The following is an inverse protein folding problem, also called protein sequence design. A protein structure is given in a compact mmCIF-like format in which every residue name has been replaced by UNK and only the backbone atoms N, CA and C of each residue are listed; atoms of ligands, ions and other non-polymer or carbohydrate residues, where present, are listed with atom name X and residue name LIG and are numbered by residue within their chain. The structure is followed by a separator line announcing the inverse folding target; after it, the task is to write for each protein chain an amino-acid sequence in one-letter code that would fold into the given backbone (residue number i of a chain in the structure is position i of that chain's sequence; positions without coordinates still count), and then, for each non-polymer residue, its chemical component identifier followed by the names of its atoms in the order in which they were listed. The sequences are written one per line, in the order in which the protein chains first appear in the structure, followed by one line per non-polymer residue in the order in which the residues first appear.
data_IF_371921421765
#
_entry.id   IF_371921421765
#
_cell.length_a   1.000
_cell.length_b   1.000
_cell.length_c   1.000
_cell.angle_alpha   90.00
_cell.angle_beta   90.00
_cell.angle_gamma   90.00
#
_symmetry.space_group_name_H-M   'P 1'
#
loop_
_entity.id
_entity.type
_entity.pdbx_description
1 polymer ?
#
# COMPACT_ATOMS: atom_id res chain seq x y z
N UNK A 1 -32.40 -84.88 -37.74
CA UNK A 1 -31.62 -83.69 -37.75
C UNK A 1 -33.06 -82.51 -37.54
N UNK A 2 -33.10 -81.96 -36.54
CA UNK A 2 -33.26 -82.13 -35.24
C UNK A 2 -33.98 -81.13 -34.17
N UNK A 3 -35.21 -81.49 -34.31
CA UNK A 3 -35.89 -80.16 -33.11
C UNK A 3 -35.41 -79.83 -32.13
N UNK A 4 -34.27 -80.55 -31.77
CA UNK A 4 -33.11 -79.72 -30.72
C UNK A 4 -32.33 -79.10 -31.22
N UNK A 5 -31.59 -78.75 -32.43
CA UNK A 5 -30.64 -78.01 -32.72
C UNK A 5 -31.55 -76.58 -33.15
N UNK A 6 -32.91 -76.06 -33.10
CA UNK A 6 -33.74 -75.10 -33.33
C UNK A 6 -34.51 -74.52 -31.73
N UNK A 7 -34.23 -75.80 -30.97
CA UNK A 7 -34.80 -74.87 -29.46
C UNK A 7 -32.94 -74.15 -28.82
N UNK A 8 -31.73 -75.31 -29.40
CA UNK A 8 -30.35 -74.83 -28.32
C UNK A 8 -30.44 -73.07 -28.87
N UNK A 9 -30.43 -72.87 -30.37
CA UNK A 9 -30.51 -71.75 -31.35
C UNK A 9 -31.32 -70.28 -30.65
N UNK A 10 -32.51 -71.00 -30.71
CA UNK A 10 -33.19 -69.58 -29.85
C UNK A 10 -32.89 -69.40 -28.21
N UNK A 11 -33.02 -70.49 -27.54
CA UNK A 11 -32.34 -70.11 -26.14
C UNK A 11 -30.72 -69.39 -25.99
N UNK A 12 -29.88 -69.93 -26.77
CA UNK A 12 -28.43 -69.04 -26.85
C UNK A 12 -28.26 -67.79 -27.59
N UNK A 13 -29.87 -67.21 -28.29
CA UNK A 13 -30.25 -65.62 -29.13
C UNK A 13 -30.71 -65.21 -27.75
N UNK A 14 -31.51 -65.71 -26.81
CA UNK A 14 -32.03 -65.26 -25.47
C UNK A 14 -31.24 -64.91 -24.75
N UNK A 15 -30.21 -65.47 -24.36
CA UNK A 15 -28.94 -65.44 -23.10
C UNK A 15 -28.25 -64.65 -23.88
N UNK A 16 -27.65 -64.15 -25.44
CA UNK A 16 -26.52 -63.95 -25.40
C UNK A 16 -27.38 -62.34 -25.90
N UNK A 17 -28.78 -62.17 -26.37
CA UNK A 17 -29.48 -60.86 -26.12
C UNK A 17 -29.70 -60.38 -24.70
N UNK A 18 -30.04 -61.11 -23.78
CA UNK A 18 -29.89 -60.35 -22.51
C UNK A 18 -28.97 -59.88 -21.88
N UNK A 19 -27.73 -60.70 -22.12
CA UNK A 19 -26.39 -60.36 -21.50
C UNK A 19 -25.62 -59.28 -22.23
N UNK A 20 -26.06 -58.75 -23.49
CA UNK A 20 -25.84 -57.42 -24.54
C UNK A 20 -26.57 -56.53 -23.53
N UNK A 21 -27.97 -56.77 -23.39
CA UNK A 21 -28.80 -55.41 -22.94
C UNK A 21 -28.50 -55.32 -21.27
N UNK A 22 -28.02 -56.41 -20.47
CA UNK A 22 -27.89 -55.95 -19.19
C UNK A 22 -26.26 -55.14 -19.23
N UNK A 23 -25.31 -55.70 -20.34
CA UNK A 23 -24.06 -54.99 -20.60
C UNK A 23 -24.43 -53.90 -20.86
N UNK A 24 -24.91 -53.13 -21.78
CA UNK A 24 -25.24 -51.83 -22.01
C UNK A 24 -26.07 -50.87 -21.26
N UNK A 25 -26.90 -51.74 -20.79
CA UNK A 25 -27.69 -50.91 -19.22
C UNK A 25 -26.59 -50.71 -18.11
N UNK A 26 -25.77 -51.41 -17.58
CA UNK A 26 -24.72 -50.97 -16.73
C UNK A 26 -23.88 -50.39 -17.28
N UNK A 27 -23.52 -49.94 -18.16
CA UNK A 27 -22.64 -49.03 -18.96
C UNK A 27 -23.00 -48.09 -19.60
N UNK A 28 -24.32 -47.53 -19.70
CA UNK A 28 -25.10 -46.32 -19.62
C UNK A 28 -24.80 -45.66 -18.34
N UNK A 29 -25.86 -46.67 -17.32
CA UNK A 29 -25.74 -46.64 -15.86
C UNK A 29 -24.88 -46.08 -15.46
N UNK A 30 -23.41 -46.35 -15.32
CA UNK A 30 -22.48 -46.09 -14.61
C UNK A 30 -21.85 -45.38 -15.38
N UNK A 31 -21.82 -45.24 -16.62
CA UNK A 31 -21.26 -43.62 -17.48
C UNK A 31 -22.41 -42.20 -16.82
N UNK A 32 -23.65 -42.74 -16.10
CA UNK A 32 -24.28 -41.24 -15.88
C UNK A 32 -24.40 -41.30 -14.33
N UNK A 33 -23.64 -42.19 -13.68
CA UNK A 33 -23.17 -42.04 -12.44
C UNK A 33 -21.94 -40.96 -12.57
N UNK A 34 -21.06 -41.68 -13.34
CA UNK A 34 -19.68 -41.07 -13.53
C UNK A 34 -19.84 -39.19 -14.11
N UNK A 35 -20.53 -39.41 -14.67
CA UNK A 35 -20.84 -37.85 -15.18
C UNK A 35 -21.44 -37.04 -13.80
N UNK A 36 -22.26 -37.49 -13.67
CA UNK A 36 -23.09 -36.85 -12.17
C UNK A 36 -22.31 -36.63 -10.95
N UNK A 37 -21.35 -37.66 -10.63
CA UNK A 37 -20.42 -36.96 -9.94
C UNK A 37 -19.01 -36.14 -10.11
N UNK A 38 -18.88 -35.98 -11.24
CA UNK A 38 -17.73 -34.94 -12.05
C UNK A 38 -18.84 -33.90 -11.63
N UNK A 39 -20.09 -33.61 -12.15
CA UNK A 39 -20.51 -32.26 -12.39
C UNK A 39 -20.72 -31.88 -10.75
N UNK A 40 -20.94 -32.57 -10.26
CA UNK A 40 -21.15 -32.53 -8.75
C UNK A 40 -19.53 -32.08 -8.10
N UNK A 41 -19.22 -32.70 -7.72
CA UNK A 41 -17.61 -32.21 -8.00
C UNK A 41 -17.14 -30.99 -8.43
N UNK A 42 -17.56 -30.79 -9.85
CA UNK A 42 -17.61 -29.27 -10.37
C UNK A 42 -18.54 -28.27 -9.46
N UNK A 43 -19.43 -28.49 -9.30
CA UNK A 43 -20.32 -27.57 -8.39
C UNK A 43 -19.74 -27.48 -7.10
N UNK A 44 -19.53 -28.30 -6.63
CA UNK A 44 -19.42 -28.34 -4.64
C UNK A 44 -17.92 -27.25 -5.45
N UNK A 45 -16.75 -27.40 -6.04
CA UNK A 45 -15.39 -26.70 -6.42
C UNK A 45 -16.47 -25.33 -6.32
N UNK A 46 -16.82 -25.40 -7.51
CA UNK A 46 -17.59 -23.54 -7.73
C UNK A 46 -18.27 -23.11 -6.47
N UNK A 47 -19.04 -23.75 -5.22
CA UNK A 47 -19.67 -23.25 -4.32
C UNK A 47 -18.33 -22.73 -3.43
N UNK A 48 -17.15 -24.00 -3.22
CA UNK A 48 -15.98 -23.28 -2.24
C UNK A 48 -15.47 -21.60 -2.45
N UNK A 49 -15.33 -21.92 -4.73
CA UNK A 49 -14.92 -20.56 -5.00
C UNK A 49 -15.77 -19.38 -4.33
N UNK A 50 -17.20 -19.73 -4.52
CA UNK A 50 -18.14 -18.30 -4.38
C UNK A 50 -18.14 -17.56 -2.90
N UNK A 51 -17.83 -19.19 -1.90
CA UNK A 51 -17.58 -18.71 -0.26
C UNK A 51 -16.59 -18.05 -0.23
N UNK A 52 -15.63 -18.24 -0.86
CA UNK A 52 -13.53 -17.58 -0.85
C UNK A 52 -14.50 -15.75 -1.38
N UNK A 53 -14.80 -16.17 -2.68
CA UNK A 53 -15.44 -14.38 -3.62
C UNK A 53 -15.91 -13.46 -2.26
N UNK A 54 -16.80 -13.92 -1.65
CA UNK A 54 -17.32 -13.64 -0.54
C UNK A 54 -16.37 -12.68 0.25
N UNK A 55 -15.39 -14.09 0.88
CA UNK A 55 -14.79 -13.40 1.77
C UNK A 55 -13.75 -12.37 1.35
N UNK A 56 -13.27 -12.49 -0.10
CA UNK A 56 -12.15 -11.25 -0.56
C UNK A 56 -12.83 -10.03 -0.34
N UNK A 57 -14.37 -9.85 -0.71
CA UNK A 57 -15.03 -8.86 -0.91
C UNK A 57 -14.97 -8.57 0.40
N UNK A 58 -15.42 -8.67 1.39
CA UNK A 58 -15.16 -8.42 2.90
C UNK A 58 -13.95 -8.35 3.20
N UNK A 59 -13.06 -8.64 3.03
CA UNK A 59 -11.59 -8.17 3.21
C UNK A 59 -11.20 -7.04 2.47
N UNK A 60 -11.52 -6.76 1.03
CA UNK A 60 -11.14 -5.72 0.31
C UNK A 60 -11.86 -4.22 1.03
N UNK A 61 -13.12 -4.69 1.29
CA UNK A 61 -13.36 -3.52 2.25
C UNK A 61 -12.90 -3.11 3.26
N UNK A 62 -12.58 -4.30 4.11
CA UNK A 62 -11.90 -3.43 5.62
C UNK A 62 -10.59 -3.24 5.20
N UNK A 63 -10.00 -3.55 4.44
CA UNK A 63 -8.53 -3.13 3.97
C UNK A 63 -8.76 -1.50 3.19
N UNK A 64 -9.68 -1.24 2.06
CA UNK A 64 -10.18 0.04 2.41
C UNK A 64 -10.93 0.94 3.44
N UNK A 65 -11.36 0.78 4.38
CA UNK A 65 -11.83 1.14 5.57
C UNK A 65 -10.61 1.66 6.02
N UNK A 66 -9.07 0.57 6.27
CA UNK A 66 -8.69 1.00 7.03
C UNK A 66 -7.56 2.46 6.21
N UNK A 67 -7.64 2.12 5.14
CA UNK A 67 -6.94 3.20 4.36
C UNK A 67 -7.50 4.51 4.06
N UNK A 68 -8.37 4.72 5.02
CA UNK A 68 -9.35 6.47 4.96
C UNK A 68 -8.17 7.49 4.70
N UNK A 69 -8.32 7.70 3.76
CA UNK A 69 -7.73 8.86 3.14
C UNK A 69 -8.03 10.83 4.30
N UNK A 70 -9.07 10.34 4.86
CA UNK A 70 -8.70 11.42 6.01
C UNK A 70 -8.04 11.59 6.67
N UNK A 71 -7.38 10.13 7.02
CA UNK A 71 -6.34 10.45 8.32
C UNK A 71 -5.06 9.89 7.55
N UNK A 72 -4.47 10.41 6.42
CA UNK A 72 -3.43 10.17 5.87
C UNK A 72 -2.44 10.75 6.35
N UNK A 73 -2.39 11.63 6.97
CA UNK A 73 -1.79 13.05 8.34
C UNK A 73 -1.26 12.23 9.21
N UNK A 74 -1.34 10.57 9.32
CA UNK A 74 -0.64 10.16 10.67
C UNK A 74 -0.28 8.77 9.78
N UNK A 75 0.60 8.56 9.05
CA UNK A 75 1.21 7.48 8.18
C UNK A 75 1.35 6.03 9.23
N UNK A 76 2.08 6.37 10.55
CA UNK A 76 2.19 5.45 11.48
C UNK A 76 1.17 4.93 11.92
N UNK A 77 -0.19 5.56 12.16
CA UNK A 77 -1.39 4.62 12.66
C UNK A 77 -2.42 4.27 11.24
N UNK A 78 -2.00 4.88 10.37
CA UNK A 78 -2.90 3.84 9.35
C UNK A 78 -2.08 2.58 8.87
N UNK A 79 -0.56 2.71 9.10
CA UNK A 79 -0.17 1.45 8.55
C UNK A 79 -0.44 0.65 9.56
N UNK A 80 -0.37 0.40 11.23
CA UNK A 80 -0.84 -0.06 11.71
C UNK A 80 -2.29 -0.77 11.42
N UNK A 81 -3.14 0.33 10.90
CA UNK A 81 -4.44 -0.62 10.61
C UNK A 81 -4.35 -1.10 9.21
N UNK A 82 -4.03 -0.74 8.66
CA UNK A 82 -3.75 -1.56 7.37
C UNK A 82 -2.71 -3.20 7.51
N UNK A 83 -1.86 -3.41 7.58
CA UNK A 83 -1.39 -4.39 8.19
C UNK A 83 -2.12 -5.33 8.69
N UNK A 84 -3.22 -4.42 9.89
CA UNK A 84 -3.43 -5.58 10.67
C UNK A 84 -5.22 -5.98 9.72
N UNK A 85 -5.04 -5.11 8.77
CA UNK A 85 -6.22 -5.62 7.98
C UNK A 85 -5.37 -6.35 6.63
N UNK A 86 -4.75 -6.44 6.13
CA UNK A 86 -4.06 -7.25 4.82
C UNK A 86 -3.34 -8.87 5.72
N UNK A 87 -3.30 -8.85 7.03
CA UNK A 87 -2.86 -10.15 7.86
C UNK A 87 -4.16 -10.57 7.78
N UNK A 88 -5.71 -10.37 7.48
CA UNK A 88 -6.78 -11.37 7.03
C UNK A 88 -7.00 -11.78 6.17
N UNK A 89 -6.44 -11.29 5.33
CA UNK A 89 -6.21 -12.13 3.71
C UNK A 89 -6.97 -13.69 3.97
N UNK A 90 -7.84 -13.99 3.05
CA UNK A 90 -8.98 -14.93 3.27
C UNK A 90 -7.88 -15.56 2.03
N UNK A 91 -8.21 -17.50 2.74
CA UNK A 91 -7.68 -18.53 1.77
C UNK A 91 -8.75 -19.28 1.27
N UNK A 92 -8.14 -19.73 -0.22
CA UNK A 92 -9.39 -20.32 -0.38
C UNK A 92 -9.54 -22.03 -0.15
N UNK A 93 -10.40 -22.24 0.44
CA UNK A 93 -11.01 -23.84 0.75
C UNK A 93 -10.73 -25.17 -0.22
N UNK A 94 -10.60 -26.24 0.51
CA UNK A 94 -9.80 -27.59 -0.56
C UNK A 94 -11.32 -27.83 -1.25
N UNK A 95 -10.95 -28.36 -2.11
CA UNK A 95 -12.03 -28.79 -3.29
C UNK A 95 -11.99 -30.07 -3.72
N UNK A 96 -12.79 -31.38 -4.47
CA UNK A 96 -12.48 -32.20 -5.11
C UNK A 96 -11.92 -32.23 -6.25
N UNK A 97 -10.98 -33.31 -6.27
CA UNK A 97 -9.82 -33.33 -7.57
C UNK A 97 -10.18 -32.65 -8.98
N UNK A 98 -11.55 -33.31 -9.17
CA UNK A 98 -11.95 -32.85 -10.68
C UNK A 98 -12.39 -31.56 -11.06
N UNK A 99 -13.25 -31.28 -9.83
CA UNK A 99 -13.90 -29.81 -9.52
C UNK A 99 -12.50 -28.79 -9.55
N UNK A 100 -11.38 -29.03 -8.88
CA UNK A 100 -10.18 -27.84 -9.30
C UNK A 100 -9.62 -28.22 -10.60
N UNK A 101 -9.92 -28.82 -11.38
CA UNK A 101 -9.35 -28.83 -12.38
C UNK A 101 -10.43 -28.22 -13.73
N UNK A 102 -11.48 -28.69 -13.46
CA UNK A 102 -12.76 -28.11 -14.36
C UNK A 102 -13.69 -26.86 -14.28
N UNK A 103 -13.29 -26.66 -12.78
CA UNK A 103 -13.98 -25.60 -12.45
C UNK A 103 -13.50 -24.02 -12.39
N UNK A 104 -13.89 -23.38 -13.62
CA UNK A 104 -13.92 -21.87 -14.14
C UNK A 104 -13.75 -21.32 -12.93
N UNK A 105 -14.60 -21.16 -12.07
CA UNK A 105 -14.43 -20.35 -11.33
C UNK A 105 -14.25 -20.34 -9.89
N UNK A 106 -13.54 -22.13 -9.71
CA UNK A 106 -12.35 -22.40 -8.51
C UNK A 106 -11.24 -22.06 -9.03
N UNK A 107 -10.75 -21.79 -10.77
CA UNK A 107 -9.70 -21.96 -11.12
C UNK A 107 -9.70 -20.57 -11.61
N UNK A 108 -9.89 -19.18 -11.62
CA UNK A 108 -10.25 -17.79 -11.70
C UNK A 108 -10.14 -17.91 -9.95
N UNK A 109 -10.77 -18.22 -8.56
CA UNK A 109 -10.68 -18.07 -7.26
C UNK A 109 -8.69 -18.41 -6.89
N UNK A 110 -8.20 -19.47 -7.21
CA UNK A 110 -7.12 -19.91 -7.80
C UNK A 110 -6.09 -18.87 -7.85
N UNK A 111 -6.64 -17.96 -9.07
CA UNK A 111 -5.73 -16.94 -9.51
C UNK A 111 -5.75 -15.49 -8.51
N UNK A 112 -7.27 -15.60 -8.21
CA UNK A 112 -7.22 -14.49 -7.30
C UNK A 112 -6.37 -14.67 -5.69
N UNK A 113 -6.44 -15.69 -5.53
CA UNK A 113 -5.62 -15.90 -4.52
C UNK A 113 -4.27 -15.66 -4.28
N UNK A 114 -3.71 -15.98 -5.51
CA UNK A 114 -2.01 -15.59 -5.99
C UNK A 114 -1.96 -14.42 -5.53
N UNK A 115 -2.71 -13.13 -6.63
CA UNK A 115 -2.29 -11.79 -6.72
C UNK A 115 -3.62 -10.91 -5.62
N UNK A 116 -3.83 -11.07 -4.72
CA UNK A 116 -4.69 -10.52 -3.51
C UNK A 116 -4.24 -9.65 -3.40
N UNK A 117 -2.91 -9.63 -2.23
CA UNK A 117 -1.91 -9.11 -1.82
C UNK A 117 -1.34 -7.96 -2.87
N UNK A 118 -1.20 -8.22 -4.17
CA UNK A 118 -0.31 -7.40 -4.68
C UNK A 118 -0.97 -5.99 -4.97
N UNK A 119 -1.99 -5.43 -5.07
CA UNK A 119 -2.22 -4.29 -5.00
C UNK A 119 -1.79 -3.57 -3.61
N UNK A 120 -1.70 -3.78 -2.49
CA UNK A 120 -1.22 -3.55 -1.40
C UNK A 120 -0.04 -3.36 -1.16
N UNK A 121 1.05 -3.95 -1.43
CA UNK A 121 2.48 -4.15 -1.25
C UNK A 121 3.01 -2.32 -2.23
N UNK A 122 2.99 -1.75 -2.68
CA UNK A 122 2.99 -0.71 -3.39
C UNK A 122 2.58 0.51 -1.88
N UNK A 123 1.45 0.16 -1.39
CA UNK A 123 0.72 1.08 -0.37
C UNK A 123 0.88 0.91 0.50
N UNK A 124 1.63 -0.38 1.34
CA UNK A 124 2.63 -1.00 2.42
C UNK A 124 4.02 0.32 2.57
N UNK A 125 4.75 0.49 1.20
CA UNK A 125 5.86 0.82 0.70
C UNK A 125 5.84 2.59 1.13
N UNK A 126 4.91 2.95 0.52
CA UNK A 126 4.57 4.51 0.42
C UNK A 126 4.23 5.01 2.04
N UNK A 127 3.32 3.89 2.32
CA UNK A 127 3.09 4.29 4.60
C UNK A 127 4.71 4.13 4.70
N UNK A 128 5.50 3.14 4.81
CA UNK A 128 6.68 2.94 5.12
C UNK A 128 7.71 4.18 5.08
N UNK A 129 7.96 4.67 3.87
CA UNK A 129 8.19 5.87 3.91
C UNK A 129 7.51 7.12 4.23
N UNK A 130 6.40 7.22 4.34
CA UNK A 130 5.80 8.24 5.08
C UNK A 130 5.38 8.43 6.59
N UNK A 131 5.81 7.23 7.70
CA UNK A 131 6.42 7.18 8.52
C UNK A 131 7.51 7.73 8.69
N UNK A 132 8.90 8.07 7.96
CA UNK A 132 10.00 8.70 8.26
C UNK A 132 9.45 10.23 7.64
N UNK A 133 9.22 10.10 6.78
CA UNK A 133 8.76 11.27 5.61
C UNK A 133 8.38 12.44 6.62
N UNK A 134 6.95 12.27 7.08
CA UNK A 134 6.14 13.20 7.56
C UNK A 134 6.86 13.92 9.12
N UNK A 135 7.08 13.34 10.21
CA UNK A 135 8.26 13.66 10.87
C UNK A 135 9.33 14.17 10.49
N UNK A 136 9.78 14.29 9.42
CA UNK A 136 10.65 15.03 8.86
C UNK A 136 10.20 16.43 8.29
N UNK A 137 9.44 16.50 7.62
CA UNK A 137 8.36 17.24 7.20
C UNK A 137 8.31 18.30 7.91
N UNK A 138 7.47 17.83 9.52
CA UNK A 138 6.87 18.24 10.42
C UNK A 138 8.04 19.15 10.90
N UNK A 139 9.21 18.50 10.83
CA UNK A 139 10.54 18.79 11.39
C UNK A 139 10.82 20.15 11.08
N UNK A 140 11.05 20.21 9.52
CA UNK A 140 11.91 21.08 8.62
C UNK A 140 11.23 22.08 8.59
N UNK A 141 9.51 22.31 8.90
CA UNK A 141 8.68 23.26 9.03
C UNK A 141 8.84 23.55 9.98
N UNK A 142 8.70 22.67 11.36
CA UNK A 142 8.63 24.01 12.47
C UNK A 142 10.02 24.33 12.46
N UNK A 143 11.14 23.87 11.70
CA UNK A 143 12.50 24.81 11.67
C UNK A 143 12.58 25.86 11.03
N UNK A 144 12.07 26.06 9.80
CA UNK A 144 12.13 26.87 9.06
C UNK A 144 10.95 28.17 9.41
N UNK A 145 10.35 27.46 10.03
CA UNK A 145 9.16 28.80 10.82
C UNK A 145 9.72 29.75 12.17
N UNK A 146 10.83 29.15 13.02
CA UNK A 146 11.28 30.28 13.94
C UNK A 146 11.73 31.38 13.26
N UNK A 147 11.49 32.45 13.86
CA UNK A 147 11.91 33.60 13.31
C UNK A 147 12.65 34.33 14.81
N UNK A 148 13.31 35.79 13.79
CA UNK A 148 14.25 36.12 14.69
C UNK A 148 13.89 36.57 15.94
N UNK A 149 12.69 37.31 16.09
CA UNK A 149 12.08 37.94 16.80
C UNK A 149 11.45 37.12 17.93
N UNK A 150 11.58 35.91 17.92
CA UNK A 150 11.30 34.86 18.97
C UNK A 150 12.89 35.03 20.08
N UNK A 151 14.05 35.55 19.52
CA UNK A 151 15.04 35.35 20.36
C UNK A 151 15.19 36.87 20.59
N UNK A 152 14.71 37.85 19.57
CA UNK A 152 15.73 39.33 20.14
C UNK A 152 14.28 39.99 19.58
N UNK A 153 13.82 40.45 20.37
CA UNK A 153 11.98 41.30 20.68
C UNK A 153 12.74 42.73 20.33
N UNK A 154 13.46 43.36 20.27
CA UNK A 154 13.67 44.73 20.38
C UNK A 154 14.04 45.06 19.12
N UNK A 155 13.34 46.01 18.16
CA UNK A 155 13.80 46.22 16.64
C UNK A 155 15.19 47.14 16.42
N UNK A 156 15.61 47.83 17.76
CA UNK A 156 17.05 48.64 17.30
C UNK A 156 17.71 47.72 18.68
N UNK A 157 19.08 47.62 18.36
CA UNK A 157 20.23 46.87 19.28
C UNK A 157 20.80 48.26 19.43
N UNK A 158 21.35 48.30 20.72
CA UNK A 158 22.35 49.07 20.81
C UNK A 158 23.80 48.25 20.58
N UNK A 159 24.13 47.19 20.39
CA UNK A 159 25.32 46.71 20.10
C UNK A 159 25.05 44.89 20.14
N UNK A 160 25.88 43.89 19.93
CA UNK A 160 26.10 42.89 18.94
C UNK A 160 25.58 41.62 20.49
N UNK A 161 25.09 42.18 21.44
CA UNK A 161 25.49 41.42 22.92
C UNK A 161 24.09 40.47 22.59
N UNK A 162 23.21 41.09 22.55
CA UNK A 162 21.79 40.07 22.49
C UNK A 162 21.68 39.58 21.27
N UNK A 163 22.36 39.47 19.87
CA UNK A 163 22.38 38.21 19.03
C UNK A 163 23.13 36.97 19.23
N UNK A 164 24.55 37.30 20.35
CA UNK A 164 25.53 36.43 20.19
C UNK A 164 24.94 35.09 21.24
N UNK A 165 24.30 36.06 22.19
CA UNK A 165 23.88 35.54 23.82
C UNK A 165 22.12 34.67 23.87
N UNK A 166 21.38 35.46 23.10
CA UNK A 166 20.14 34.85 22.61
C UNK A 166 19.58 33.95 20.82
N UNK A 167 19.91 34.77 19.97
CA UNK A 167 19.53 34.62 18.41
C UNK A 167 20.81 33.38 17.70
N UNK A 168 21.87 33.57 18.23
CA UNK A 168 22.81 32.62 17.75
C UNK A 168 22.65 31.25 18.64
N UNK A 169 22.60 31.04 19.45
CA UNK A 169 22.11 29.74 20.50
C UNK A 169 20.72 29.16 20.42
N UNK A 170 19.86 29.84 20.32
CA UNK A 170 18.62 29.80 19.88
C UNK A 170 18.18 29.41 18.70
N UNK A 171 18.97 29.53 17.00
CA UNK A 171 18.79 28.89 16.29
C UNK A 171 19.91 27.96 16.00
N UNK A 172 21.28 27.86 17.48
CA UNK A 172 21.78 26.82 17.08
C UNK A 172 21.20 25.00 17.33
N UNK A 173 20.15 26.05 18.69
CA UNK A 173 19.27 24.75 19.14
C UNK A 173 18.26 24.29 18.65
N UNK A 174 18.02 25.39 17.28
CA UNK A 174 16.53 24.52 16.41
C UNK A 174 17.34 23.57 15.37
N UNK A 175 18.77 24.42 14.94
CA UNK A 175 19.49 23.33 14.24
C UNK A 175 19.71 21.69 14.66
N UNK A 176 20.19 21.96 15.89
CA UNK A 176 20.71 20.47 16.90
C UNK A 176 19.44 19.54 16.61
N UNK A 177 18.27 20.20 17.22
CA UNK A 177 16.66 19.78 16.94
C UNK A 177 16.66 18.91 16.01
N UNK A 178 16.56 19.93 15.21
CA UNK A 178 16.58 19.22 13.48
C UNK A 178 17.46 18.11 12.93
N UNK A 179 18.90 18.01 13.46
CA UNK A 179 19.81 17.55 13.00
C UNK A 179 19.26 16.03 14.08
N UNK A 180 18.67 15.92 15.08
CA UNK A 180 18.14 14.47 15.68
C UNK A 180 16.90 13.49 15.12
N UNK A 181 16.31 14.35 13.79
CA UNK A 181 15.22 13.75 13.02
C UNK A 181 15.89 12.74 12.03
N UNK A 182 15.24 11.94 11.71
CA UNK A 182 15.38 11.02 10.84
C UNK A 182 15.62 11.18 9.25
N UNK A 183 16.20 11.38 8.39
CA UNK A 183 16.50 12.06 7.12
C UNK A 183 15.40 10.78 6.22
N UNK A 184 14.47 10.96 5.85
CA UNK A 184 13.66 9.77 4.97
C UNK A 184 15.22 9.84 3.85
N UNK A 185 15.51 8.49 2.82
CA UNK A 185 16.11 8.06 2.16
C UNK A 185 15.55 8.78 0.80
N UNK A 186 16.94 9.37 -0.19
CA UNK A 186 17.15 10.44 -1.21
C UNK A 186 16.41 11.65 -0.76
N UNK A 187 16.32 11.79 0.63
CA UNK A 187 16.18 13.40 1.07
C UNK A 187 17.03 14.28 1.62
N UNK A 188 18.27 13.59 1.60
CA UNK A 188 19.78 14.11 2.02
C UNK A 188 19.56 15.00 2.06
N UNK A 189 19.63 15.69 0.50
CA UNK A 189 19.53 16.96 0.07
C UNK A 189 18.54 18.00 0.54
N UNK A 190 17.45 17.92 0.60
CA UNK A 190 16.42 18.53 1.32
C UNK A 190 17.09 18.85 2.49
N UNK A 191 17.34 17.89 3.41
CA UNK A 191 17.76 18.28 4.85
C UNK A 191 19.07 18.98 5.01
N UNK A 192 19.90 18.89 4.02
CA UNK A 192 21.29 19.86 3.88
C UNK A 192 20.78 21.29 3.83
N UNK A 193 19.58 21.50 2.38
CA UNK A 193 19.02 22.80 2.68
C UNK A 193 18.57 23.46 3.88
N UNK A 194 17.78 22.45 4.30
CA UNK A 194 17.21 23.03 5.89
C UNK A 194 18.17 23.57 6.93
N UNK A 195 19.70 22.81 6.36
CA UNK A 195 20.71 22.88 7.56
C UNK A 195 21.35 24.40 7.40
N UNK A 196 21.45 24.55 5.61
CA UNK A 196 22.28 25.06 4.93
C UNK A 196 21.63 26.75 5.59
N UNK A 197 20.18 26.59 5.51
CA UNK A 197 19.05 28.12 5.90
C UNK A 197 19.52 28.24 7.04
N UNK A 198 19.36 27.24 8.29
CA UNK A 198 19.22 27.51 9.96
C UNK A 198 21.44 27.99 10.16
N UNK A 199 21.95 27.65 9.31
CA UNK A 199 23.29 27.97 9.33
C UNK A 199 23.50 29.34 8.81
N UNK A 200 23.02 29.69 7.40
CA UNK A 200 23.23 31.08 7.42
C UNK A 200 22.78 32.49 7.69
N UNK A 201 21.49 32.13 8.84
CA UNK A 201 20.98 32.52 9.67
C UNK A 201 21.92 33.12 11.32
N UNK A 202 22.36 32.04 11.30
CA UNK A 202 23.94 31.78 12.57
C UNK A 202 24.56 33.06 12.03
N UNK A 203 24.95 32.49 10.72
CA UNK A 203 26.42 33.31 9.88
C UNK A 203 25.96 34.82 9.64
N UNK A 204 24.88 35.51 9.07
CA UNK A 204 24.94 36.35 9.31
C UNK A 204 24.17 37.37 10.55
N UNK A 205 23.76 36.78 11.37
CA UNK A 205 23.73 37.07 12.95
C UNK A 205 24.89 37.05 13.38
N UNK A 206 26.12 36.85 13.24
CA UNK A 206 27.40 36.59 13.47
C UNK A 206 27.78 37.86 13.17
N UNK A 207 27.59 38.32 11.68
CA UNK A 207 27.84 39.43 10.65
C UNK A 207 27.47 40.27 12.01
N UNK A 208 26.25 40.55 11.57
CA UNK A 208 25.51 41.75 12.32
C UNK A 208 25.89 41.81 13.57
N UNK A 209 26.24 41.13 14.14
CA UNK A 209 26.86 41.55 16.07
C UNK A 209 27.91 42.10 15.84
N UNK A 210 29.02 41.68 14.57
CA UNK A 210 30.29 42.51 14.66
C UNK A 210 29.85 44.25 13.84
N UNK A 211 28.83 44.37 13.13
CA UNK A 211 28.47 45.64 12.55
C UNK A 211 27.88 46.37 14.01
N UNK A 212 27.30 45.63 14.36
CA UNK A 212 26.62 47.00 15.60
C UNK A 212 27.29 47.48 16.81
N UNK A 213 28.28 46.49 17.20
CA UNK A 213 30.01 46.67 17.68
C UNK A 213 30.58 47.67 17.06
N UNK A 214 30.58 47.82 15.77
CA UNK A 214 31.31 48.88 15.39
C UNK A 214 30.76 50.11 14.73
N UNK A 215 29.45 50.22 15.52
CA UNK A 215 28.70 51.45 15.44
C UNK A 215 27.93 51.66 13.98
N UNK A 216 27.95 50.22 13.21
CA UNK A 216 27.33 50.00 11.74
C UNK A 216 25.88 49.84 12.33
N UNK A 217 25.04 50.02 11.05
CA UNK A 217 23.59 49.34 10.98
C UNK A 217 23.79 47.56 10.27
N UNK A 218 22.75 47.12 10.77
CA UNK A 218 22.98 46.23 10.48
C UNK A 218 21.76 45.54 9.86
N UNK A 219 21.43 44.41 8.93
CA UNK A 219 20.34 43.65 8.16
C UNK A 219 20.66 41.79 8.10
N UNK A 220 19.69 41.45 9.21
CA UNK A 220 20.28 39.68 9.30
C UNK A 220 19.10 39.46 8.22
N UNK A 221 19.40 38.78 7.51
CA UNK A 221 18.42 37.81 6.51
C UNK A 221 19.30 36.71 5.38
N UNK A 222 18.63 35.99 6.17
CA UNK A 222 18.48 34.23 4.96
C UNK A 222 17.59 34.55 3.87
N UNK A 223 17.09 35.04 3.41
CA UNK A 223 15.53 34.88 2.61
C UNK A 223 15.47 33.86 1.56
N UNK A 224 17.10 33.93 0.99
CA UNK A 224 17.15 33.42 -0.05
C UNK A 224 17.06 31.64 0.03
N UNK A 225 18.05 31.07 1.17
CA UNK A 225 18.05 29.94 1.72
C UNK A 225 17.03 29.39 2.28
N UNK A 226 16.43 30.43 3.03
CA UNK A 226 14.91 30.06 3.73
C UNK A 226 13.74 29.34 2.30
N UNK A 227 13.86 30.43 1.46
CA UNK A 227 12.75 30.00 -0.09
C UNK A 227 13.19 28.97 -0.28
N UNK A 228 14.57 28.78 -0.33
CA UNK A 228 15.09 27.49 -1.48
C UNK A 228 14.71 26.19 -0.54
N UNK A 229 15.24 25.96 0.86
CA UNK A 229 14.73 25.06 1.82
C UNK A 229 13.53 24.82 1.85
N UNK A 230 12.52 25.76 1.74
CA UNK A 230 11.10 25.92 2.13
C UNK A 230 10.45 25.06 0.60
N UNK A 231 11.05 25.49 -0.43
CA UNK A 231 10.54 25.20 -1.52
C UNK A 231 10.34 23.85 -1.53
N UNK A 232 12.29 23.10 -1.27
CA UNK A 232 12.36 21.68 -1.15
C UNK A 232 11.11 20.85 -0.34
N UNK A 233 11.19 21.32 0.75
CA UNK A 233 10.38 20.92 1.53
C UNK A 233 8.88 20.84 1.85
N UNK A 234 8.52 21.59 0.57
CA UNK A 234 6.97 21.93 0.37
C UNK A 234 7.04 20.99 -1.09
N UNK A 235 8.42 20.72 -2.04
CA UNK A 235 8.05 19.78 -3.39
C UNK A 235 8.18 17.94 -2.43
N UNK A 236 9.06 18.09 -1.29
CA UNK A 236 8.82 16.64 -1.52
C UNK A 236 7.77 16.16 -0.51
N UNK A 237 6.92 17.12 0.38
CA UNK A 237 5.30 17.06 1.40
C UNK A 237 4.46 16.67 0.18
N UNK A 238 4.43 17.44 -0.72
CA UNK A 238 2.84 17.26 -1.81
C UNK A 238 3.89 16.06 -2.69
N UNK A 239 4.90 15.53 -3.35
CA UNK A 239 5.48 14.11 -3.50
C UNK A 239 4.92 13.19 -2.92
N UNK A 240 5.20 13.46 -1.46
CA UNK A 240 4.76 12.08 -0.35
C UNK A 240 2.94 12.23 -0.45
N UNK A 241 2.49 13.34 -0.32
CA UNK A 241 1.24 13.43 -0.22
C UNK A 241 0.38 12.36 -1.70
N UNK A 242 0.83 13.08 -2.50
CA UNK A 242 1.03 12.23 -3.75
C UNK A 242 0.57 11.11 -4.03
N UNK A 243 1.75 10.49 -3.83
CA UNK A 243 1.64 8.93 -3.71
C UNK A 243 1.44 8.41 -3.03
N UNK A 244 1.22 8.84 -1.60
CA UNK A 244 -0.22 7.90 -0.57
C UNK A 244 -1.33 7.99 -1.51
N UNK A 245 -1.59 9.19 -1.61
CA UNK A 245 -3.19 9.54 -2.13
C UNK A 245 -3.21 8.19 -3.84
N UNK A 246 -2.17 8.40 -4.68
CA UNK A 246 -2.09 7.11 -5.78
C UNK A 246 -2.38 5.99 -5.67
N UNK A 247 -1.12 5.80 -4.71
CA UNK A 247 -1.33 4.46 -3.86
C UNK A 247 -2.27 3.60 -3.41
N UNK A 248 -3.19 4.66 -2.51
CA UNK A 248 -4.32 4.44 -2.37
C UNK A 248 -5.68 3.96 -3.25
N UNK A 249 -5.51 5.28 -4.21
CA UNK A 249 -6.36 4.78 -5.55
C UNK A 249 -6.32 3.70 -6.60
N UNK A 250 -5.22 3.35 -6.50
CA UNK A 250 -4.61 2.24 -7.62
C UNK A 250 -5.19 0.92 -6.58
N UNK A 251 -5.17 1.11 -5.47
CA UNK A 251 -5.37 -0.10 -4.67
C UNK A 251 -6.76 -0.24 -4.73
N UNK A 252 -7.37 0.82 -4.85
CA UNK A 252 -9.23 1.00 -4.49
C UNK A 252 -9.43 0.82 -5.67
N UNK A 253 -9.01 0.96 -6.85
CA UNK A 253 -9.35 0.19 -8.64
C UNK A 253 -9.51 -0.68 -8.84
N UNK A 254 -8.27 -1.41 -8.44
CA UNK A 254 -8.03 -2.97 -8.61
C UNK A 254 -9.30 -3.94 -7.37
N UNK A 255 -9.27 -3.06 -6.54
CA UNK A 255 -10.53 -3.59 -5.83
C UNK A 255 -11.82 -3.67 -6.24
N UNK A 256 -12.56 -2.85 -6.83
CA UNK A 256 -13.24 -2.71 -7.50
C UNK A 256 -13.41 -3.29 -9.01
N UNK A 257 -12.82 -3.45 -9.71
CA UNK A 257 -12.41 -4.10 -11.29
C UNK A 257 -12.65 -3.19 -12.16
N UNK A 258 -12.33 -1.70 -11.97
CA UNK A 258 -12.21 -0.78 -12.63
C UNK A 258 -10.28 -0.85 -12.81
N UNK A 259 -10.10 -1.51 -13.26
CA UNK A 259 -8.20 -1.73 -13.94
C UNK A 259 -8.45 -0.52 -15.05
N UNK A 260 -8.02 0.32 -14.77
CA UNK A 260 -7.70 1.35 -15.99
C UNK A 260 -7.06 0.85 -17.18
N UNK A 261 -7.45 0.00 -18.23
CA UNK A 261 -6.97 -0.09 -19.63
C UNK A 261 -6.60 0.76 -20.00
N UNK A 262 -5.82 1.63 -20.05
CA UNK A 262 -5.28 2.98 -20.65
C UNK A 262 -4.02 3.25 -20.25
N UNK A 263 -3.09 2.86 -21.19
CA UNK A 263 -2.27 3.63 -21.69
C UNK A 263 -1.02 2.71 -22.84
N UNK A 264 -0.59 2.07 -23.26
CA UNK A 264 -0.11 1.86 -24.51
C UNK A 264 0.46 3.54 -25.14
#
# INVERSE_FOLDING_TARGET
MDSRGRRNVIIAGIVAFSLVLVAAVGTTAFFLIRKQHRDDDVAEAARVASVYTKKVSAYRSSVQSALNTRQLDDAARVKVAFDAAVAKAPTLGDAPAWGKTHSTTYLAAVKTQKTLKQPYEEVSKVLDEAIVGQPFVKAANTALDVKIDSFVSERTLPDGGPIRTKLIPGFSKVLARFDKVAVPDGQETTADQVRDALKAIIKDAKRGADDLDSGRNTYISAASEYVTASNAVNTYERSLRSRLEAAVQKATADVSGQSTESAT
#
